data_IF_625122225008
#
_entry.id   IF_625122225008
#
_cell.length_a   1.000
_cell.length_b   1.000
_cell.length_c   1.000
_cell.angle_alpha   90.00
_cell.angle_beta   90.00
_cell.angle_gamma   90.00
#
_symmetry.space_group_name_H-M   'P 1'
#
loop_
_entity.id
_entity.type
_entity.pdbx_description
1 polymer ?
#
# COMPACT_ATOMS: atom_id res chain seq x y z
N UNK A 1 7.24 11.78 -31.02
CA UNK A 1 7.86 10.84 -30.02
C UNK A 1 9.31 10.68 -30.74
N UNK A 2 10.57 11.00 -29.59
CA UNK A 2 11.75 10.91 -29.30
C UNK A 2 12.27 9.48 -29.57
N UNK A 3 12.81 9.37 -30.24
CA UNK A 3 13.25 7.95 -30.60
C UNK A 3 15.07 7.86 -30.11
N UNK A 4 15.40 6.91 -29.14
CA UNK A 4 16.56 6.85 -28.75
C UNK A 4 17.22 6.10 -29.26
N UNK A 5 18.51 5.83 -29.84
CA UNK A 5 19.32 4.54 -30.64
C UNK A 5 20.77 4.37 -29.49
N UNK A 6 20.63 3.28 -28.79
CA UNK A 6 21.60 2.33 -28.04
C UNK A 6 22.34 1.96 -28.65
N UNK A 7 24.01 2.24 -28.82
CA UNK A 7 24.54 1.38 -29.30
C UNK A 7 25.47 0.77 -28.40
N UNK A 8 25.38 -0.78 -28.63
CA UNK A 8 25.60 -1.77 -27.36
C UNK A 8 27.39 -1.31 -27.59
N UNK A 9 27.47 -1.49 -26.10
CA UNK A 9 29.17 -1.12 -25.54
C UNK A 9 29.14 -1.62 -24.30
N UNK A 10 30.55 -2.24 -23.98
CA UNK A 10 30.82 -2.67 -22.83
C UNK A 10 30.97 -1.82 -21.95
N UNK A 11 30.38 -2.03 -20.28
CA UNK A 11 30.02 -1.69 -19.41
C UNK A 11 30.81 -1.55 -18.23
N UNK A 12 31.38 -0.85 -17.91
CA UNK A 12 32.55 -0.67 -16.86
C UNK A 12 32.46 0.01 -15.71
N UNK A 13 32.23 -0.37 -14.39
CA UNK A 13 32.28 0.67 -12.65
C UNK A 13 31.34 0.30 -12.22
N UNK A 14 31.16 1.28 -11.08
CA UNK A 14 30.52 0.95 -9.72
C UNK A 14 29.15 1.76 -10.01
N UNK A 15 27.89 1.37 -9.87
CA UNK A 15 26.48 1.96 -10.06
C UNK A 15 25.86 2.08 -8.48
N UNK A 16 25.66 3.64 -8.13
CA UNK A 16 25.00 3.26 -6.93
C UNK A 16 22.87 2.88 -6.93
N UNK A 17 22.58 2.34 -6.55
CA UNK A 17 21.24 1.76 -7.08
C UNK A 17 19.94 2.62 -6.28
N UNK A 18 18.72 3.15 -6.20
CA UNK A 18 18.04 4.04 -5.07
C UNK A 18 17.65 2.41 -4.66
N UNK A 19 16.80 2.66 -3.25
CA UNK A 19 16.29 1.56 -2.70
C UNK A 19 14.43 0.72 -3.38
N UNK A 20 14.93 -0.39 -3.58
CA UNK A 20 13.94 -1.03 -4.26
C UNK A 20 12.47 -0.57 -3.62
N UNK A 21 11.83 0.07 -4.40
CA UNK A 21 9.99 0.49 -3.72
C UNK A 21 9.51 -0.71 -3.71
N UNK A 22 9.05 -2.00 -4.05
CA UNK A 22 9.25 -2.92 -3.78
C UNK A 22 8.88 -3.81 -2.58
N UNK A 23 10.34 -3.90 -1.92
CA UNK A 23 10.64 -4.06 -1.08
C UNK A 23 10.01 -3.26 0.56
N UNK A 24 10.38 -1.89 -0.07
CA UNK A 24 9.70 -0.43 1.26
C UNK A 24 8.48 -0.62 1.12
N UNK A 25 7.68 -1.09 0.49
CA UNK A 25 6.31 -1.28 0.29
C UNK A 25 5.58 -2.49 1.63
N UNK A 26 6.61 -3.69 1.44
CA UNK A 26 6.62 -4.80 2.10
C UNK A 26 7.10 -4.35 3.78
N UNK A 27 8.16 -4.17 3.68
CA UNK A 27 8.49 -3.85 4.52
C UNK A 27 7.90 -3.19 5.82
N UNK A 28 7.94 -1.74 5.47
CA UNK A 28 6.50 -0.99 6.31
C UNK A 28 5.03 -1.66 6.60
N UNK A 29 4.32 -2.74 5.89
CA UNK A 29 3.35 -3.29 6.08
C UNK A 29 3.90 -4.62 7.00
N UNK A 30 4.85 -4.72 6.90
CA UNK A 30 5.17 -6.10 7.72
C UNK A 30 5.54 -5.39 9.48
N UNK A 31 6.35 -4.44 9.43
CA UNK A 31 6.64 -3.99 10.37
C UNK A 31 5.13 -3.41 11.02
N UNK A 32 4.38 -2.43 10.09
CA UNK A 32 3.04 -2.33 10.87
C UNK A 32 2.53 -3.53 11.41
N UNK A 33 2.08 -4.66 10.54
CA UNK A 33 1.46 -6.14 11.53
C UNK A 33 2.12 -6.71 12.40
N UNK A 34 3.44 -6.56 12.44
CA UNK A 34 4.62 -6.50 13.78
C UNK A 34 3.82 -6.15 15.09
N UNK A 35 3.83 -7.32 15.96
CA UNK A 35 3.72 -6.48 17.84
C UNK A 35 5.33 -5.93 17.67
N UNK A 36 5.23 -4.63 18.21
CA UNK A 36 6.75 -3.86 18.60
C UNK A 36 7.14 -2.41 17.93
N UNK A 37 8.13 -2.36 18.17
CA UNK A 37 8.73 -1.07 17.39
C UNK A 37 9.61 -1.73 16.52
N UNK A 38 9.78 -1.29 14.95
CA UNK A 38 10.65 -1.92 14.16
C UNK A 38 11.08 -0.84 13.41
N UNK A 39 12.68 -0.79 12.99
CA UNK A 39 13.39 0.38 12.37
C UNK A 39 13.44 0.01 10.65
N UNK A 40 12.82 0.73 9.49
CA UNK A 40 13.30 0.21 8.61
C UNK A 40 14.48 1.89 8.08
N UNK A 41 15.22 1.07 7.80
CA UNK A 41 16.85 2.01 6.97
C UNK A 41 17.16 2.13 5.52
N UNK A 42 17.54 3.26 4.52
CA UNK A 42 17.65 3.78 3.58
C UNK A 42 16.51 3.27 2.73
N UNK A 43 15.33 4.13 2.77
CA UNK A 43 13.83 4.55 2.55
C UNK A 43 13.86 5.35 1.52
N UNK A 44 13.48 5.77 0.13
CA UNK A 44 12.92 6.57 -0.66
C UNK A 44 11.55 7.23 -0.67
N UNK A 45 11.09 8.27 -0.08
CA UNK A 45 9.90 8.74 -0.09
C UNK A 45 9.03 8.68 -1.18
N UNK A 46 8.75 7.75 -2.00
CA UNK A 46 8.15 8.26 -3.29
C UNK A 46 6.60 8.40 -2.91
N UNK A 47 5.74 9.01 -3.99
CA UNK A 47 4.83 9.33 -3.51
C UNK A 47 3.57 7.78 -3.13
N UNK A 48 4.14 6.94 -3.82
CA UNK A 48 3.70 5.31 -3.85
C UNK A 48 3.52 4.56 -2.36
N UNK A 49 5.13 5.13 -1.84
CA UNK A 49 5.86 4.44 -0.48
C UNK A 49 4.68 5.82 0.50
N UNK A 50 4.70 6.92 -0.20
CA UNK A 50 3.94 7.76 1.35
C UNK A 50 2.86 7.17 1.38
N UNK A 51 1.55 6.95 0.23
CA UNK A 51 0.72 6.34 0.21
C UNK A 51 0.93 5.55 1.43
N UNK A 52 1.70 4.35 1.42
CA UNK A 52 1.06 2.81 1.97
C UNK A 52 1.86 3.78 3.37
N UNK A 53 2.56 4.65 3.85
CA UNK A 53 2.77 5.14 4.98
C UNK A 53 1.31 5.41 5.78
N UNK A 54 0.42 6.16 4.34
CA UNK A 54 -0.56 6.81 4.96
C UNK A 54 -1.39 5.93 5.34
N UNK A 55 -1.82 4.60 4.54
CA UNK A 55 -2.69 3.95 4.85
C UNK A 55 -2.45 3.02 5.60
N UNK A 56 -1.20 2.90 6.46
CA UNK A 56 -1.24 1.95 7.71
C UNK A 56 -1.50 3.01 8.92
N UNK A 57 -0.90 4.04 8.60
CA UNK A 57 -1.82 5.02 9.34
C UNK A 57 -3.16 5.02 10.06
N UNK A 58 -3.97 4.99 8.70
CA UNK A 58 -5.16 5.37 8.83
C UNK A 58 -5.99 3.94 9.90
N UNK A 59 -5.11 2.58 9.64
CA UNK A 59 -5.52 1.76 10.53
C UNK A 59 -5.00 1.79 11.86
N UNK A 60 -4.07 3.16 12.09
CA UNK A 60 -4.21 2.99 13.56
C UNK A 60 -2.44 2.81 13.97
N UNK A 61 -1.78 2.57 12.84
CA UNK A 61 -0.14 2.37 12.68
C UNK A 61 0.25 3.46 13.50
N UNK A 62 1.66 3.69 14.46
CA UNK A 62 2.27 4.45 14.51
C UNK A 62 3.44 4.47 13.82
N UNK A 63 3.38 5.64 12.95
CA UNK A 63 4.88 5.82 12.22
C UNK A 63 5.51 7.01 12.16
N UNK A 64 6.94 7.10 12.34
CA UNK A 64 8.20 8.03 12.64
C UNK A 64 8.62 8.13 11.12
N UNK A 65 9.07 9.42 10.32
CA UNK A 65 9.56 9.60 9.34
C UNK A 65 10.79 10.55 9.91
N UNK A 66 12.32 9.89 9.00
CA UNK A 66 13.26 10.40 9.32
C UNK A 66 13.73 10.58 7.76
N UNK A 67 15.11 11.18 7.29
CA UNK A 67 15.37 11.57 6.15
C UNK A 67 15.66 10.07 5.76
N UNK A 68 15.84 9.26 6.28
CA UNK A 68 16.71 7.66 5.35
C UNK A 68 16.30 6.78 5.79
N UNK A 69 14.97 7.05 6.98
CA UNK A 69 14.69 5.68 7.66
C UNK A 69 13.54 6.11 8.24
N UNK A 70 12.64 4.82 8.80
CA UNK A 70 11.20 4.76 9.90
C UNK A 70 11.51 4.03 10.78
N UNK A 71 10.91 4.35 11.85
CA UNK A 71 10.39 4.09 13.05
C UNK A 71 8.52 3.89 13.09
N UNK A 72 8.62 2.07 13.01
CA UNK A 72 7.18 1.72 12.94
C UNK A 72 6.66 0.84 14.41
N UNK A 73 5.60 1.69 15.19
CA UNK A 73 5.12 0.90 16.41
C UNK A 73 3.59 0.12 15.61
N UNK A 74 4.13 -1.52 15.73
CA UNK A 74 2.95 -2.37 14.83
C UNK A 74 1.81 -2.93 15.86
N UNK A 75 1.61 -2.33 17.38
CA UNK A 75 1.20 -2.59 18.37
C UNK A 75 0.39 -2.18 18.73
N UNK A 76 -0.14 -0.46 17.84
CA UNK A 76 -1.55 0.25 17.57
C UNK A 76 -2.11 0.21 16.06
N UNK A 77 -1.81 -1.03 15.49
CA UNK A 77 -2.15 -1.64 14.05
C UNK A 77 -3.84 -2.02 14.60
N UNK A 78 -4.67 -1.56 14.14
CA UNK A 78 -6.31 -2.19 13.76
C UNK A 78 -7.01 -1.37 15.11
N UNK A 79 -6.27 -0.22 15.91
CA UNK A 79 -6.79 0.39 16.66
C UNK A 79 -7.58 1.66 16.10
N UNK A 80 -8.37 1.75 14.55
CA UNK A 80 -9.05 2.64 14.14
C UNK A 80 -9.50 1.71 13.39
N UNK A 81 -11.12 2.17 13.90
CA UNK A 81 -12.57 1.08 12.46
C UNK A 81 -12.66 2.57 11.82
N UNK A 82 -13.47 2.00 10.63
CA UNK A 82 -13.90 2.57 9.57
C UNK A 82 -13.43 3.85 9.20
N UNK A 83 -11.67 2.98 8.43
CA UNK A 83 -10.61 3.85 8.04
C UNK A 83 -10.80 4.52 6.35
N UNK A 84 -10.32 5.37 6.11
CA UNK A 84 -10.70 5.51 4.57
C UNK A 84 -9.14 5.69 3.89
N UNK A 85 -8.99 5.09 2.96
CA UNK A 85 -7.69 4.84 2.74
C UNK A 85 -7.38 5.43 1.33
N UNK A 86 -6.72 6.46 1.44
CA UNK A 86 -6.35 6.73 -0.13
C UNK A 86 -5.28 6.59 -0.84
N UNK A 87 -5.57 5.87 -1.05
CA UNK A 87 -4.04 4.72 -2.22
C UNK A 87 -3.45 6.03 -3.15
N UNK A 88 -3.82 7.11 -3.31
CA UNK A 88 -3.68 8.19 -4.16
C UNK A 88 -3.35 7.37 -5.46
N UNK A 89 -2.57 7.01 -6.40
CA UNK A 89 -2.43 6.64 -7.75
C UNK A 89 -1.45 5.09 -7.58
N UNK A 90 -1.41 4.43 -6.04
CA UNK A 90 -0.18 3.34 -5.84
C UNK A 90 -1.19 2.43 -6.11
N UNK A 91 -1.32 1.78 -7.35
CA UNK A 91 -1.88 0.23 -7.60
C UNK A 91 -0.76 -0.78 -6.64
N UNK A 92 0.21 -0.79 -6.08
CA UNK A 92 0.26 -1.69 -4.97
C UNK A 92 -0.04 -1.63 -4.09
N UNK A 93 -0.24 -0.05 -3.10
CA UNK A 93 -0.47 0.43 -1.93
C UNK A 93 -2.20 0.06 -2.07
N UNK A 94 -2.94 -0.09 -2.70
CA UNK A 94 -4.23 -0.52 -3.52
C UNK A 94 -4.42 -2.30 -3.23
N UNK A 95 -3.39 -2.75 -3.37
CA UNK A 95 -4.02 -4.20 -4.02
C UNK A 95 -3.25 -4.80 -2.58
N UNK A 96 -2.30 -4.22 -1.84
CA UNK A 96 -1.80 -4.98 -0.43
C UNK A 96 -2.78 -4.48 0.38
N UNK A 97 -3.20 -3.23 0.36
CA UNK A 97 -4.59 -2.68 1.55
C UNK A 97 -5.60 -2.96 1.83
N UNK A 98 -6.25 -3.32 0.41
CA UNK A 98 -7.80 -4.43 0.83
C UNK A 98 -7.73 -5.52 1.54
N UNK A 99 -7.17 -7.04 1.39
CA UNK A 99 -7.18 -7.74 2.16
C UNK A 99 -6.23 -7.16 3.35
N UNK A 100 -5.69 -6.70 3.61
CA UNK A 100 -4.91 -6.21 4.64
C UNK A 100 -6.08 -4.98 6.30
N UNK A 101 -6.81 -4.62 5.22
CA UNK A 101 -7.67 -3.83 6.13
C UNK A 101 -8.83 -4.48 6.58
N UNK A 102 -9.24 -5.72 6.51
CA UNK A 102 -10.30 -6.63 6.63
C UNK A 102 -9.59 -7.81 7.47
N UNK A 103 -8.43 -7.94 7.49
CA UNK A 103 -8.26 -9.29 8.45
C UNK A 103 -8.18 -8.80 9.82
N UNK A 104 -8.63 -8.12 10.47
CA UNK A 104 -9.38 -7.63 11.56
C UNK A 104 -10.98 -7.48 11.25
N UNK A 105 -11.95 -7.37 11.94
CA UNK A 105 -13.55 -6.93 11.28
C UNK A 105 -13.50 -5.01 11.61
N UNK A 106 -13.50 -4.91 10.16
CA UNK A 106 -13.22 -3.68 9.95
C UNK A 106 -14.73 -2.99 8.81
N UNK A 107 -14.94 -1.71 8.63
CA UNK A 107 -15.17 -1.32 7.65
C UNK A 107 -14.01 0.25 6.79
N UNK A 108 -13.26 -0.67 5.60
CA UNK A 108 -12.64 0.36 5.27
C UNK A 108 -13.20 0.86 3.44
N UNK A 109 -12.78 2.26 3.39
CA UNK A 109 -13.06 3.17 2.51
C UNK A 109 -11.88 3.49 1.54
N UNK A 110 -11.65 2.23 0.18
CA UNK A 110 -10.72 3.07 -0.44
C UNK A 110 -10.91 3.83 -1.43
N UNK A 111 -9.96 5.14 -1.55
CA UNK A 111 -9.47 6.07 -2.46
C UNK A 111 -8.71 6.27 -3.22
N UNK A 112 -8.80 6.88 -4.43
CA UNK A 112 -7.46 7.02 -5.12
C UNK A 112 -8.26 8.07 -6.48
N UNK A 113 -6.89 8.58 -7.21
CA UNK A 113 -6.77 9.10 -8.45
C UNK A 113 -6.24 8.62 -9.97
N UNK A 114 -6.35 9.37 -10.79
CA UNK A 114 -5.77 9.12 -11.74
C UNK A 114 -6.60 7.62 -12.44
N UNK A 115 -5.64 6.84 -12.90
CA UNK A 115 -5.95 5.40 -13.90
C UNK A 115 -6.53 4.34 -12.94
N UNK A 116 -5.97 4.69 -11.36
CA UNK A 116 -6.08 3.75 -10.66
C UNK A 116 -7.58 2.64 -10.52
N UNK A 117 -8.85 3.52 -10.63
CA UNK A 117 -10.53 2.95 -10.57
C UNK A 117 -10.31 2.03 -12.16
N UNK A 118 -9.28 2.47 -13.35
CA UNK A 118 -9.55 1.76 -14.07
C UNK A 118 -8.90 0.66 -13.70
N UNK A 119 -7.82 -0.34 -13.14
CA UNK A 119 -7.20 -1.64 -12.45
C UNK A 119 -8.14 -2.35 -11.95
N UNK A 120 -8.32 -3.31 -12.61
CA UNK A 120 -9.30 -4.31 -12.11
C UNK A 120 -9.09 -5.25 -11.11
N UNK A 121 -10.07 -5.31 -10.10
CA UNK A 121 -10.63 -5.52 -8.52
C UNK A 121 -10.82 -6.89 -8.61
N UNK A 122 -11.02 -7.57 -9.96
CA UNK A 122 -12.31 -8.60 -9.76
C UNK A 122 -11.71 -9.64 -8.81
N UNK A 123 -10.68 -10.04 -8.86
CA UNK A 123 -10.06 -11.33 -7.80
C UNK A 123 -10.46 -11.03 -6.58
N UNK A 124 -10.23 -9.73 -6.48
CA UNK A 124 -11.25 -9.30 -4.45
C UNK A 124 -12.76 -9.62 -4.46
N UNK A 125 -13.23 -9.02 -5.35
CA UNK A 125 -14.72 -9.49 -5.64
C UNK A 125 -15.21 -11.22 -5.78
N UNK A 126 -14.64 -11.47 -6.04
CA UNK A 126 -14.83 -13.48 -5.96
C UNK A 126 -14.25 -13.68 -4.50
N UNK A 127 -13.02 -13.18 -4.55
CA UNK A 127 -12.95 -13.47 -2.55
C UNK A 127 -14.48 -12.84 -1.49
N UNK A 128 -14.77 -11.91 -2.20
CA UNK A 128 -15.24 -10.78 -1.00
C UNK A 128 -16.83 -11.99 -0.89
N UNK A 129 -17.79 -12.13 -2.31
CA UNK A 129 -18.55 -12.82 -2.59
C UNK A 129 -18.78 -14.48 -1.58
N UNK A 130 -17.17 -15.02 -1.94
CA UNK A 130 -17.15 -16.46 -1.22
C UNK A 130 -17.20 -16.08 0.35
N UNK A 131 -16.59 -15.43 0.67
CA UNK A 131 -16.56 -15.63 2.19
C UNK A 131 -17.56 -14.43 2.70
N UNK A 132 -18.66 -14.43 1.85
CA UNK A 132 -19.58 -13.44 2.48
C UNK A 132 -19.10 -12.00 2.84
N UNK A 133 -18.28 -11.14 2.88
CA UNK A 133 -17.84 -9.86 2.82
C UNK A 133 -18.58 -8.94 2.10
N UNK A 134 -19.23 -8.13 3.05
CA UNK A 134 -19.88 -6.97 1.86
C UNK A 134 -19.01 -5.91 1.30
N UNK A 135 -19.23 -5.41 0.20
CA UNK A 135 -18.78 -4.43 -0.81
C UNK A 135 -19.69 -3.73 -1.51
N UNK A 136 -18.97 -2.46 -1.80
CA UNK A 136 -19.82 -1.34 -2.31
C UNK A 136 -18.65 -0.69 -3.87
N UNK A 137 -18.97 -0.57 -5.20
CA UNK A 137 -17.67 -0.06 -5.95
C UNK A 137 -18.63 0.97 -6.32
N UNK A 138 -18.00 2.21 -7.22
CA UNK A 138 -18.04 2.48 -8.35
C UNK A 138 -16.95 1.97 -9.58
N UNK A 139 -17.58 2.10 -10.79
CA UNK A 139 -16.96 2.34 -12.14
C UNK A 139 -15.96 3.21 -12.18
N UNK A 140 -14.98 3.46 -12.95
CA UNK A 140 -14.07 4.48 -13.32
C UNK A 140 -13.49 4.96 -12.50
N UNK A 141 -13.83 4.94 -11.20
CA UNK A 141 -13.03 5.72 -10.22
C UNK A 141 -13.00 4.43 -9.05
N UNK A 142 -11.59 4.98 -8.14
CA UNK A 142 -11.30 4.48 -7.09
C UNK A 142 -12.36 4.61 -6.05
N UNK A 143 -13.70 3.93 -5.78
CA UNK A 143 -14.51 4.58 -4.35
C UNK A 143 -14.62 3.19 -4.16
N UNK A 144 -14.12 2.25 -3.28
CA UNK A 144 -14.32 0.81 -2.95
C UNK A 144 -15.09 0.68 -1.42
N UNK A 145 -15.92 0.65 -0.96
CA UNK A 145 -16.31 -0.02 0.44
C UNK A 145 -16.04 -1.34 0.46
N UNK A 146 -15.71 -1.57 1.49
CA UNK A 146 -15.53 -3.33 2.26
C UNK A 146 -16.22 -3.03 3.97
N UNK A 147 -16.88 -4.51 3.83
CA UNK A 147 -16.97 -4.25 5.45
C UNK A 147 -17.28 -6.00 5.74
N UNK A 148 -16.16 -6.19 6.40
CA UNK A 148 -16.50 -7.51 7.29
C UNK A 148 -14.74 -8.12 7.37
N UNK A 149 -14.74 -9.48 7.47
CA UNK A 149 -13.47 -9.85 8.04
C UNK A 149 -13.02 -11.40 7.15
N UNK A 150 -11.56 -11.20 7.09
CA UNK A 150 -11.15 -12.36 6.15
C UNK A 150 -11.42 -14.05 7.23
N UNK A 151 -11.76 -14.49 6.79
CA UNK A 151 -11.82 -15.99 7.31
C UNK A 151 -10.45 -17.14 6.97
#
# INVERSE_FOLDING_TARGET
>A
MTAVKITPTKLSGVVQVPPSKSLAHRAIICASLAKGISRIDNIEYSKDIQATIKAMQSLGTKIEKYDDYLIIDGTTTYTKQNSEIDCEESGSTLRFMVPIAIVEENKAHFVGRGNLGKRPLNTFYEIFERQNIGYLYKEDILDLYVIGKLK
#
